data_IF_111683522359
#
_entry.id   IF_111683522359
#
_cell.length_a   1.000
_cell.length_b   1.000
_cell.length_c   1.000
_cell.angle_alpha   90.00
_cell.angle_beta   90.00
_cell.angle_gamma   90.00
#
_symmetry.space_group_name_H-M   'P 1'
#
loop_
_entity.id
_entity.type
_entity.pdbx_description
1 polymer ?
#
# COMPACT_ATOMS: atom_id res chain seq x y z
N UNK A 1 1.10 -11.36 -9.64
CA UNK A 1 1.93 -10.90 -10.75
C UNK A 1 2.72 -9.65 -10.37
N UNK A 2 2.14 -8.48 -10.63
CA UNK A 2 2.76 -7.22 -10.26
C UNK A 2 1.98 -6.53 -9.15
N UNK A 3 2.71 -5.98 -8.18
CA UNK A 3 2.09 -5.31 -7.04
C UNK A 3 1.94 -3.82 -7.30
N UNK A 4 1.54 -3.46 -8.51
CA UNK A 4 1.40 -2.07 -8.91
C UNK A 4 0.39 -1.34 -8.03
N UNK A 5 0.87 -0.38 -7.25
CA UNK A 5 0.03 0.31 -6.28
C UNK A 5 -1.21 0.88 -6.95
N UNK A 6 -1.04 1.43 -8.14
CA UNK A 6 -2.12 2.10 -8.84
C UNK A 6 -3.17 1.09 -9.32
N UNK A 7 -2.72 -0.10 -9.65
CA UNK A 7 -3.62 -1.17 -10.06
C UNK A 7 -4.33 -1.80 -8.86
N UNK A 8 -3.72 -1.65 -7.69
CA UNK A 8 -4.33 -2.10 -6.45
C UNK A 8 -5.26 -1.04 -5.88
N UNK A 9 -5.00 0.22 -6.23
CA UNK A 9 -5.94 1.29 -5.98
C UNK A 9 -7.10 1.25 -6.98
N UNK A 10 -6.80 0.83 -8.21
CA UNK A 10 -7.82 0.70 -9.23
C UNK A 10 -7.96 2.00 -10.04
N UNK A 11 -6.82 2.55 -10.45
CA UNK A 11 -6.81 3.77 -11.26
C UNK A 11 -5.51 3.91 -12.04
N UNK A 12 -5.40 4.98 -12.82
CA UNK A 12 -4.28 5.15 -13.73
C UNK A 12 -3.03 5.61 -12.97
N UNK A 13 -1.87 5.21 -13.47
CA UNK A 13 -0.60 5.56 -12.84
C UNK A 13 -0.39 7.07 -12.84
N UNK A 14 -1.17 7.77 -13.67
CA UNK A 14 -1.02 9.21 -13.82
C UNK A 14 -2.17 9.95 -13.15
N UNK A 15 -2.84 9.28 -12.21
CA UNK A 15 -3.97 9.86 -11.50
C UNK A 15 -3.51 10.94 -10.54
N UNK A 16 -4.47 11.62 -9.91
CA UNK A 16 -4.17 12.72 -9.01
C UNK A 16 -4.22 12.27 -7.56
N UNK A 17 -3.63 13.06 -6.67
CA UNK A 17 -3.64 12.77 -5.25
C UNK A 17 -5.06 12.57 -4.73
N UNK A 18 -5.97 13.41 -5.20
CA UNK A 18 -7.38 13.31 -4.83
C UNK A 18 -7.98 11.99 -5.29
N UNK A 19 -7.72 11.63 -6.54
CA UNK A 19 -8.22 10.38 -7.10
C UNK A 19 -7.63 9.18 -6.38
N UNK A 20 -6.37 9.30 -5.98
CA UNK A 20 -5.72 8.26 -5.19
C UNK A 20 -6.41 8.08 -3.85
N UNK A 21 -6.84 9.18 -3.25
CA UNK A 21 -7.56 9.14 -1.98
C UNK A 21 -8.93 8.51 -2.14
N UNK A 22 -9.66 8.93 -3.18
CA UNK A 22 -10.99 8.39 -3.45
C UNK A 22 -10.91 6.92 -3.84
N UNK A 23 -10.04 6.60 -4.80
CA UNK A 23 -9.79 5.22 -5.18
C UNK A 23 -9.44 4.37 -3.96
N UNK A 24 -8.61 4.93 -3.07
CA UNK A 24 -8.23 4.24 -1.86
C UNK A 24 -9.43 4.00 -0.94
N UNK A 25 -10.29 5.00 -0.85
CA UNK A 25 -11.51 4.89 -0.06
C UNK A 25 -12.35 3.70 -0.51
N UNK A 26 -12.59 3.61 -1.82
CA UNK A 26 -13.32 2.47 -2.39
C UNK A 26 -12.71 1.16 -1.95
N UNK A 27 -11.38 1.06 -2.00
CA UNK A 27 -10.69 -0.19 -1.74
C UNK A 27 -10.68 -0.51 -0.25
N UNK A 28 -10.44 0.50 0.57
CA UNK A 28 -10.49 0.35 2.02
C UNK A 28 -11.89 0.00 2.49
N UNK A 29 -12.89 0.55 1.82
CA UNK A 29 -14.28 0.14 2.02
C UNK A 29 -14.49 -1.29 1.57
N UNK A 30 -13.87 -1.67 0.47
CA UNK A 30 -14.00 -3.01 -0.07
C UNK A 30 -13.51 -4.06 0.92
N UNK A 31 -12.43 -3.76 1.61
CA UNK A 31 -11.81 -4.70 2.53
C UNK A 31 -12.02 -4.29 3.98
N UNK A 32 -12.84 -3.26 4.18
CA UNK A 32 -13.31 -2.90 5.51
C UNK A 32 -13.83 -4.11 6.26
N UNK A 33 -13.51 -4.19 7.56
CA UNK A 33 -13.87 -5.35 8.36
C UNK A 33 -15.37 -5.64 8.25
N UNK A 34 -16.17 -4.60 8.17
CA UNK A 34 -17.62 -4.74 8.13
C UNK A 34 -18.13 -4.94 6.71
N UNK A 35 -17.19 -5.12 5.78
CA UNK A 35 -17.54 -5.25 4.36
C UNK A 35 -16.98 -6.54 3.78
N UNK A 36 -15.82 -6.94 4.25
CA UNK A 36 -15.14 -8.12 3.72
C UNK A 36 -14.35 -8.84 4.80
N UNK A 37 -14.69 -10.09 5.06
CA UNK A 37 -14.02 -10.88 6.08
C UNK A 37 -13.45 -12.18 5.50
N UNK A 38 -12.22 -12.10 4.99
CA UNK A 38 -11.60 -13.25 4.35
C UNK A 38 -10.08 -13.23 4.54
N UNK A 39 -9.53 -14.37 4.96
CA UNK A 39 -8.09 -14.50 5.16
C UNK A 39 -7.36 -14.46 3.82
N UNK A 40 -6.30 -13.65 3.74
CA UNK A 40 -5.59 -13.43 2.50
C UNK A 40 -6.02 -12.13 1.85
N UNK A 41 -7.33 -11.92 1.75
CA UNK A 41 -7.88 -10.62 1.41
C UNK A 41 -7.50 -9.57 2.45
N UNK A 42 -7.51 -9.97 3.71
CA UNK A 42 -6.97 -9.14 4.78
C UNK A 42 -5.53 -8.73 4.49
N UNK A 43 -4.78 -9.61 3.84
CA UNK A 43 -3.41 -9.32 3.47
C UNK A 43 -3.35 -8.47 2.21
N UNK A 44 -4.27 -8.74 1.28
CA UNK A 44 -4.46 -7.87 0.12
C UNK A 44 -4.79 -6.45 0.53
N UNK A 45 -5.62 -6.32 1.56
CA UNK A 45 -5.94 -5.01 2.12
C UNK A 45 -4.69 -4.33 2.68
N UNK A 46 -3.85 -5.10 3.33
CA UNK A 46 -2.55 -4.61 3.81
C UNK A 46 -1.70 -4.12 2.64
N UNK A 47 -1.70 -4.89 1.55
CA UNK A 47 -0.94 -4.52 0.36
C UNK A 47 -1.50 -3.24 -0.28
N UNK A 48 -2.82 -3.10 -0.24
CA UNK A 48 -3.46 -1.88 -0.71
C UNK A 48 -3.20 -0.72 0.24
N UNK A 49 -3.35 -0.98 1.54
CA UNK A 49 -2.94 -0.02 2.57
C UNK A 49 -1.50 0.41 2.39
N UNK A 50 -0.64 -0.55 2.03
CA UNK A 50 0.76 -0.25 1.73
C UNK A 50 0.88 0.60 0.47
N UNK A 51 0.16 0.22 -0.57
CA UNK A 51 0.08 1.02 -1.79
C UNK A 51 -0.17 2.49 -1.46
N UNK A 52 -1.25 2.76 -0.74
CA UNK A 52 -1.60 4.12 -0.35
C UNK A 52 -0.57 4.68 0.62
N UNK A 53 -0.22 3.90 1.63
CA UNK A 53 0.80 4.30 2.59
C UNK A 53 1.80 5.26 1.97
N UNK A 54 2.43 4.83 0.88
CA UNK A 54 3.49 5.60 0.25
C UNK A 54 2.94 6.81 -0.50
N UNK A 55 1.74 6.66 -1.05
CA UNK A 55 1.07 7.76 -1.73
C UNK A 55 0.69 8.86 -0.75
N UNK A 56 0.44 8.47 0.50
CA UNK A 56 0.12 9.43 1.55
C UNK A 56 1.38 9.90 2.27
N UNK A 57 2.43 9.09 2.20
CA UNK A 57 3.65 9.35 2.95
C UNK A 57 4.84 9.57 2.02
N UNK A 58 5.30 10.81 1.95
CA UNK A 58 6.33 11.19 0.98
C UNK A 58 7.60 10.38 1.18
N UNK A 59 7.73 9.79 2.36
CA UNK A 59 8.97 9.13 2.76
C UNK A 59 9.16 7.82 2.02
N UNK A 60 8.06 7.14 1.73
CA UNK A 60 8.09 5.95 0.89
C UNK A 60 7.58 6.24 -0.52
N UNK A 61 7.08 7.46 -0.72
CA UNK A 61 6.60 7.89 -2.02
C UNK A 61 7.75 8.00 -3.02
N UNK A 62 8.79 8.74 -2.63
CA UNK A 62 10.00 8.83 -3.44
C UNK A 62 10.53 7.45 -3.81
N UNK A 63 10.45 6.52 -2.86
CA UNK A 63 11.02 5.19 -3.04
C UNK A 63 10.25 4.39 -4.07
N UNK A 64 8.99 4.12 -3.77
CA UNK A 64 8.07 3.56 -4.76
C UNK A 64 8.25 4.22 -6.12
N UNK A 65 8.08 5.54 -6.16
CA UNK A 65 8.16 6.29 -7.40
C UNK A 65 9.50 6.06 -8.09
N UNK A 66 10.58 6.08 -7.32
CA UNK A 66 11.93 6.03 -7.87
C UNK A 66 12.19 4.68 -8.53
N UNK A 67 12.02 3.61 -7.76
CA UNK A 67 12.34 2.27 -8.24
C UNK A 67 11.10 1.43 -8.45
N UNK A 68 10.18 1.49 -7.47
CA UNK A 68 8.96 0.70 -7.52
C UNK A 68 8.74 -0.06 -6.22
N UNK A 69 8.07 -1.20 -6.32
CA UNK A 69 7.67 -1.96 -5.14
C UNK A 69 8.84 -2.76 -4.58
N UNK A 70 9.68 -3.27 -5.47
CA UNK A 70 10.78 -4.15 -5.07
C UNK A 70 11.80 -3.40 -4.23
N UNK A 71 11.93 -2.09 -4.48
CA UNK A 71 12.88 -1.26 -3.76
C UNK A 71 12.36 -0.89 -2.38
N UNK A 72 11.14 -1.30 -2.09
CA UNK A 72 10.53 -1.03 -0.78
C UNK A 72 10.39 -2.32 0.03
N UNK A 73 10.25 -3.44 -0.67
CA UNK A 73 10.17 -4.74 -0.02
C UNK A 73 11.56 -5.25 0.36
N UNK A 74 12.54 -4.99 -0.50
CA UNK A 74 13.91 -5.40 -0.24
C UNK A 74 14.39 -6.40 -1.27
N UNK A 75 13.87 -6.28 -2.49
CA UNK A 75 14.23 -7.20 -3.56
C UNK A 75 14.46 -6.46 -4.87
N UNK A 76 14.69 -5.15 -4.77
CA UNK A 76 14.87 -4.31 -5.95
C UNK A 76 16.33 -4.26 -6.37
N UNK A 77 16.84 -3.05 -6.61
CA UNK A 77 18.18 -2.87 -7.13
C UNK A 77 19.21 -3.59 -6.28
N UNK A 78 19.09 -3.44 -4.97
CA UNK A 78 19.94 -4.17 -4.03
C UNK A 78 19.20 -5.38 -3.45
N UNK A 79 18.47 -6.08 -4.30
CA UNK A 79 17.56 -7.13 -3.84
C UNK A 79 18.33 -8.25 -3.13
N UNK A 80 17.80 -8.68 -2.00
CA UNK A 80 18.45 -9.72 -1.20
C UNK A 80 19.07 -9.13 0.06
N UNK A 81 19.66 -7.95 -0.08
CA UNK A 81 20.20 -7.24 1.08
C UNK A 81 19.15 -6.35 1.73
N UNK A 82 18.12 -6.01 0.97
CA UNK A 82 17.02 -5.21 1.49
C UNK A 82 17.53 -4.06 2.34
N UNK A 83 18.17 -3.08 1.69
CA UNK A 83 18.80 -1.98 2.40
C UNK A 83 19.90 -2.46 3.32
N UNK A 84 19.61 -2.51 4.62
CA UNK A 84 20.59 -2.93 5.61
C UNK A 84 20.17 -4.25 6.26
N UNK A 85 19.19 -4.92 5.67
CA UNK A 85 18.70 -6.18 6.20
C UNK A 85 19.75 -7.27 6.09
N UNK A 86 20.54 -7.21 5.01
CA UNK A 86 21.67 -8.11 4.85
C UNK A 86 21.22 -9.55 4.64
N UNK A 87 20.96 -10.25 5.73
CA UNK A 87 20.52 -11.65 5.67
C UNK A 87 19.15 -11.82 6.31
N UNK A 88 18.47 -10.71 6.56
CA UNK A 88 17.22 -10.72 7.31
C UNK A 88 16.03 -10.66 6.37
N UNK A 89 15.03 -11.49 6.64
CA UNK A 89 13.78 -11.46 5.88
C UNK A 89 12.91 -10.27 6.30
N UNK A 90 12.06 -9.82 5.38
CA UNK A 90 11.32 -8.59 5.56
C UNK A 90 10.21 -8.44 4.53
N UNK A 91 8.98 -8.29 5.00
CA UNK A 91 7.85 -7.99 4.13
C UNK A 91 7.64 -6.49 4.00
N UNK A 92 6.73 -6.10 3.12
CA UNK A 92 6.29 -4.70 3.03
C UNK A 92 6.01 -4.14 4.42
N UNK A 93 6.35 -2.87 4.61
CA UNK A 93 6.21 -2.23 5.91
C UNK A 93 4.75 -1.99 6.26
N UNK A 94 4.04 -3.06 6.60
CA UNK A 94 2.60 -2.99 6.85
C UNK A 94 2.31 -2.35 8.19
N UNK A 95 3.35 -2.15 8.99
CA UNK A 95 3.26 -1.29 10.17
C UNK A 95 2.71 0.08 9.81
N UNK A 96 3.33 0.74 8.84
CA UNK A 96 2.70 1.83 8.12
C UNK A 96 1.34 1.41 7.56
N UNK A 97 0.31 1.54 8.38
CA UNK A 97 -1.04 1.09 8.00
C UNK A 97 -2.02 2.24 8.01
N UNK A 98 -2.25 2.83 6.84
CA UNK A 98 -3.17 3.96 6.71
C UNK A 98 -4.62 3.49 6.72
N UNK A 99 -4.95 2.61 7.65
CA UNK A 99 -6.33 2.41 8.08
C UNK A 99 -6.69 3.36 9.22
N UNK A 100 -5.67 3.84 9.92
CA UNK A 100 -5.85 4.96 10.84
C UNK A 100 -6.04 6.27 10.08
N UNK A 101 -5.25 6.47 9.04
CA UNK A 101 -5.47 7.56 8.10
C UNK A 101 -6.86 7.47 7.48
N UNK A 102 -7.20 6.29 6.97
CA UNK A 102 -8.51 6.07 6.35
C UNK A 102 -9.63 6.35 7.35
N UNK A 103 -9.53 5.76 8.54
CA UNK A 103 -10.50 5.99 9.59
C UNK A 103 -10.65 7.48 9.88
N UNK A 104 -9.55 8.21 9.78
CA UNK A 104 -9.56 9.65 10.01
C UNK A 104 -10.18 10.38 8.84
N UNK A 105 -9.80 10.00 7.62
CA UNK A 105 -10.22 10.69 6.42
C UNK A 105 -11.70 10.45 6.15
N UNK A 106 -12.10 9.20 6.06
CA UNK A 106 -13.44 8.84 5.60
C UNK A 106 -14.22 8.14 6.70
N UNK A 107 -13.51 7.43 7.57
CA UNK A 107 -14.14 6.77 8.72
C UNK A 107 -14.87 5.50 8.28
N UNK A 108 -14.39 4.88 7.21
CA UNK A 108 -15.00 3.66 6.70
C UNK A 108 -16.38 3.92 6.11
N UNK A 109 -16.53 5.08 5.48
CA UNK A 109 -17.76 5.42 4.77
C UNK A 109 -17.47 6.04 3.42
N UNK A 110 -18.52 6.36 2.67
CA UNK A 110 -18.38 6.98 1.36
C UNK A 110 -18.16 8.48 1.48
#
# INVERSE_FOLDING_TARGET
MGKDYYQTLGLARGASDEEIKRAYRRQALRYHPDKNKEPGAEEKFKEIAEAYDVLSDPRKREIFDRYGEEGLKGSGPSGGSGGGANGTSFSYTFHGDPHAMFAEFFGGRN
#
